data_IF_890403794278
#
_entry.id   IF_890403794278
#
_cell.length_a   1.000
_cell.length_b   1.000
_cell.length_c   1.000
_cell.angle_alpha   90.00
_cell.angle_beta   90.00
_cell.angle_gamma   90.00
#
_symmetry.space_group_name_H-M   'P 1'
#
loop_
_entity.id
_entity.type
_entity.pdbx_description
1 polymer ?
#
# COMPACT_ATOMS: atom_id res chain seq x y z
N UNK A 1 17.12 37.34 27.15
CA UNK A 1 17.24 36.49 28.51
C UNK A 1 16.06 35.23 28.43
N UNK A 2 16.56 34.06 27.91
CA UNK A 2 16.06 32.81 28.12
C UNK A 2 15.83 32.13 29.48
N UNK A 3 14.59 32.23 30.02
CA UNK A 3 14.27 31.36 31.08
C UNK A 3 14.28 29.78 30.99
N UNK A 4 15.18 29.80 31.61
CA UNK A 4 15.46 27.72 31.31
C UNK A 4 14.88 27.54 33.17
N UNK A 5 13.37 26.54 33.28
CA UNK A 5 13.29 26.44 34.27
C UNK A 5 14.32 24.88 34.90
N UNK A 6 14.55 25.35 35.52
CA UNK A 6 15.54 24.13 36.58
C UNK A 6 14.35 23.06 37.25
N UNK A 7 14.37 21.35 36.37
CA UNK A 7 13.51 20.35 36.57
C UNK A 7 14.56 19.71 37.63
N UNK A 8 14.30 19.11 38.85
CA UNK A 8 15.16 18.42 39.64
C UNK A 8 14.92 16.62 38.95
N UNK A 9 16.09 16.42 38.09
CA UNK A 9 16.41 15.18 37.69
C UNK A 9 16.56 13.95 38.31
N UNK A 10 15.53 12.75 38.33
CA UNK A 10 16.02 11.80 39.02
C UNK A 10 16.90 10.70 38.35
N UNK A 11 17.79 9.70 38.64
CA UNK A 11 18.60 8.95 38.31
C UNK A 11 17.70 7.76 38.15
N UNK A 12 17.80 7.04 36.78
CA UNK A 12 16.82 6.37 36.65
C UNK A 12 17.43 4.70 36.82
N UNK A 13 16.87 3.78 37.57
CA UNK A 13 17.54 2.07 37.41
C UNK A 13 17.96 1.53 35.80
N UNK A 14 17.46 1.93 35.18
CA UNK A 14 17.37 1.91 33.64
C UNK A 14 16.75 2.49 32.39
N UNK A 15 17.74 2.84 31.42
CA UNK A 15 16.54 3.57 30.68
C UNK A 15 15.54 3.06 29.85
N UNK A 16 15.66 1.70 29.32
CA UNK A 16 14.63 1.26 28.53
C UNK A 16 14.16 -0.22 28.73
N UNK A 17 13.42 -1.16 28.16
CA UNK A 17 12.95 -2.38 28.05
C UNK A 17 14.17 -3.16 28.11
N UNK A 18 14.26 -4.64 28.72
CA UNK A 18 15.69 -5.18 28.41
C UNK A 18 15.49 -5.74 26.80
N UNK A 19 14.60 -6.10 25.92
CA UNK A 19 14.45 -6.48 25.10
C UNK A 19 15.23 -4.98 23.95
N UNK A 20 14.45 -4.32 23.88
CA UNK A 20 15.33 -3.13 23.23
C UNK A 20 16.51 -2.54 23.70
N UNK A 21 17.69 -3.00 24.76
CA UNK A 21 18.33 -2.42 25.20
C UNK A 21 19.12 -3.61 24.70
N UNK A 22 19.06 -5.23 24.85
CA UNK A 22 19.60 -6.25 23.65
C UNK A 22 20.09 -5.84 22.35
N UNK A 23 19.45 -4.69 21.49
CA UNK A 23 19.12 -4.43 20.25
C UNK A 23 20.45 -3.18 20.03
N UNK A 24 20.02 -2.07 20.95
CA UNK A 24 20.37 -0.85 20.88
C UNK A 24 21.38 -0.40 21.77
N UNK A 25 21.47 -0.86 23.05
CA UNK A 25 22.31 -0.79 24.19
C UNK A 25 21.49 0.05 25.11
N UNK A 26 22.10 0.44 26.46
CA UNK A 26 21.05 0.89 27.33
C UNK A 26 21.03 2.11 27.52
N UNK A 27 20.52 3.32 26.77
CA UNK A 27 20.15 4.26 26.92
C UNK A 27 18.56 4.13 26.06
N UNK A 28 18.31 5.91 26.72
CA UNK A 28 16.86 6.34 26.43
C UNK A 28 16.55 5.48 25.00
N UNK A 29 15.34 5.02 24.35
CA UNK A 29 15.06 4.41 23.16
C UNK A 29 13.96 5.40 23.02
N UNK A 30 13.53 5.10 21.25
CA UNK A 30 12.98 5.61 21.18
C UNK A 30 11.33 5.29 21.04
N UNK A 31 10.59 6.00 21.03
CA UNK A 31 8.62 5.38 20.52
C UNK A 31 9.01 4.27 19.86
N UNK A 32 9.19 4.55 18.23
CA UNK A 32 9.14 3.62 17.71
C UNK A 32 9.91 2.21 17.67
N UNK A 33 11.25 2.30 18.91
CA UNK A 33 11.78 1.15 19.19
C UNK A 33 11.18 0.80 20.19
N UNK A 34 10.33 1.22 21.15
CA UNK A 34 9.76 0.39 22.14
C UNK A 34 8.07 -0.01 21.63
N UNK A 35 7.85 0.44 21.02
CA UNK A 35 6.52 0.06 19.86
C UNK A 35 6.45 -0.83 19.31
N UNK A 36 7.70 -1.32 18.97
CA UNK A 36 7.92 -2.21 17.29
C UNK A 36 9.12 -3.55 17.84
N UNK A 37 10.21 -3.41 18.76
CA UNK A 37 10.88 -4.38 19.00
C UNK A 37 10.54 -5.08 19.62
N UNK A 38 10.60 -6.27 18.87
CA UNK A 38 10.67 -7.76 19.70
C UNK A 38 9.09 -8.34 20.93
N UNK A 39 8.14 -7.70 20.24
CA UNK A 39 6.88 -7.38 21.04
C UNK A 39 6.15 -9.05 20.56
N UNK A 40 6.46 -10.03 19.15
CA UNK A 40 5.63 -10.72 18.52
C UNK A 40 5.98 -12.00 19.92
N UNK A 41 5.32 -13.04 20.17
CA UNK A 41 5.44 -14.13 21.16
C UNK A 41 6.16 -15.07 19.78
N UNK A 42 7.29 -15.49 20.16
CA UNK A 42 8.11 -16.19 19.25
C UNK A 42 8.11 -17.78 19.90
N UNK A 43 7.84 -18.18 20.79
CA UNK A 43 8.27 -19.76 21.07
C UNK A 43 7.33 -19.96 22.40
N UNK A 44 6.88 -21.36 22.72
CA UNK A 44 6.44 -21.99 23.83
C UNK A 44 4.55 -21.54 23.24
N UNK A 45 4.03 -22.23 22.30
CA UNK A 45 2.68 -21.87 21.85
C UNK A 45 2.17 -23.43 22.42
N UNK A 46 0.75 -23.20 23.19
CA UNK A 46 0.40 -23.92 23.62
C UNK A 46 -0.59 -25.30 23.38
N UNK A 47 -0.62 -24.60 21.92
CA UNK A 47 -1.77 -25.59 20.91
C UNK A 47 -1.19 -25.13 19.41
N UNK A 48 -1.49 -26.22 18.73
CA UNK A 48 -1.41 -25.70 17.35
C UNK A 48 -1.98 -25.33 16.56
N UNK A 49 -2.94 -24.64 15.57
CA UNK A 49 -3.44 -23.51 14.61
C UNK A 49 -4.34 -25.03 14.34
N UNK A 50 -5.68 -25.07 14.14
CA UNK A 50 -6.62 -25.76 13.87
C UNK A 50 -6.68 -25.84 12.68
N UNK A 51 -6.97 -24.64 11.58
CA UNK A 51 -6.54 -24.05 10.12
C UNK A 51 -5.50 -24.51 9.70
N UNK A 52 -4.64 -25.04 10.18
CA UNK A 52 -3.37 -25.17 9.67
C UNK A 52 -2.09 -25.94 10.42
N UNK A 53 -3.08 -27.28 10.83
CA UNK A 53 -1.80 -27.88 11.99
C UNK A 53 -0.54 -28.24 11.64
N UNK A 54 0.07 -28.17 10.31
CA UNK A 54 1.65 -28.54 10.04
C UNK A 54 2.79 -27.22 10.77
N UNK A 55 2.12 -26.12 10.89
CA UNK A 55 2.96 -25.19 11.34
C UNK A 55 2.31 -24.41 12.87
N UNK A 56 3.30 -23.62 13.59
CA UNK A 56 2.93 -23.06 14.73
C UNK A 56 2.02 -21.60 14.47
N UNK A 57 1.25 -20.86 15.74
CA UNK A 57 1.29 -19.75 15.70
C UNK A 57 2.90 -18.94 15.29
N UNK A 58 2.26 -17.91 14.60
CA UNK A 58 3.51 -16.94 14.18
C UNK A 58 4.14 -17.77 13.69
N UNK A 59 4.79 -18.55 12.95
CA UNK A 59 5.46 -19.64 12.05
C UNK A 59 6.69 -18.67 10.83
N UNK A 60 7.55 -18.55 10.85
CA UNK A 60 8.63 -18.07 10.19
C UNK A 60 8.26 -18.66 8.54
N UNK A 61 8.09 -20.14 8.56
CA UNK A 61 7.78 -20.77 7.76
C UNK A 61 6.50 -21.14 6.78
N UNK A 62 5.75 -19.93 7.03
CA UNK A 62 4.63 -19.02 6.31
C UNK A 62 4.95 -18.91 5.02
N UNK A 63 6.02 -18.28 4.81
CA UNK A 63 6.88 -17.99 3.92
C UNK A 63 8.57 -18.12 3.35
N UNK A 64 8.55 -18.80 2.20
CA UNK A 64 9.86 -19.08 1.45
C UNK A 64 11.10 -18.56 1.84
N UNK A 65 10.94 -17.01 1.69
CA UNK A 65 11.77 -15.98 3.12
C UNK A 65 12.00 -16.26 3.77
N UNK A 66 13.93 -16.29 3.75
CA UNK A 66 14.66 -16.97 5.23
C UNK A 66 15.39 -15.35 5.69
N UNK A 67 15.20 -15.05 6.84
CA UNK A 67 15.73 -13.90 7.91
C UNK A 67 16.44 -14.37 8.87
N UNK A 68 17.74 -14.02 8.72
CA UNK A 68 18.27 -14.39 10.65
C UNK A 68 17.54 -13.26 11.43
N UNK A 69 17.19 -12.33 10.98
CA UNK A 69 16.50 -11.33 11.99
C UNK A 69 15.74 -11.04 11.01
N UNK A 70 14.16 -10.68 11.67
CA UNK A 70 12.33 -10.45 10.82
C UNK A 70 12.82 -8.74 11.31
N UNK A 71 13.18 -8.16 12.31
CA UNK A 71 13.26 -7.04 12.94
C UNK A 71 14.33 -6.07 11.65
N UNK A 72 14.96 -6.70 10.82
CA UNK A 72 15.81 -6.32 10.24
C UNK A 72 14.67 -5.12 8.74
N UNK A 73 13.42 -5.85 8.98
CA UNK A 73 12.53 -4.45 7.94
C UNK A 73 12.27 -3.48 8.70
N UNK A 74 12.95 -2.46 8.68
CA UNK A 74 12.77 -1.36 9.12
C UNK A 74 11.86 -0.12 8.40
N UNK A 75 10.66 0.46 9.34
CA UNK A 75 9.87 1.12 8.90
C UNK A 75 10.89 2.44 8.73
N UNK A 76 11.28 2.90 7.19
CA UNK A 76 12.04 4.36 7.40
C UNK A 76 11.30 5.55 7.56
N UNK A 77 9.85 5.41 8.08
CA UNK A 77 9.04 6.36 8.25
C UNK A 77 8.77 6.44 9.58
N UNK A 78 9.32 5.57 10.55
CA UNK A 78 8.69 5.41 12.30
C UNK A 78 7.70 5.41 12.61
N UNK A 79 6.70 4.86 11.92
CA UNK A 79 5.58 4.74 12.14
C UNK A 79 5.08 3.39 13.27
N UNK A 80 4.90 4.12 14.43
CA UNK A 80 3.75 3.35 15.69
C UNK A 80 2.55 4.49 15.39
N UNK A 81 1.66 3.34 16.22
CA UNK A 81 0.85 4.05 15.99
C UNK A 81 -0.27 5.25 15.96
N UNK A 82 0.46 5.63 17.29
CA UNK A 82 0.20 7.53 17.07
C UNK A 82 0.63 8.35 15.97
N UNK A 83 2.28 8.27 15.37
CA UNK A 83 2.90 8.61 14.49
C UNK A 83 2.30 8.28 13.18
N UNK A 84 1.67 7.10 12.99
CA UNK A 84 0.64 6.58 11.95
C UNK A 84 -0.85 7.57 11.91
N UNK A 85 -1.17 7.50 12.66
CA UNK A 85 -2.62 8.28 12.59
C UNK A 85 -2.58 9.89 12.58
N UNK A 86 -1.46 10.12 12.98
CA UNK A 86 -1.21 11.85 13.15
C UNK A 86 -0.94 12.41 11.59
N UNK A 87 0.20 11.33 10.98
CA UNK A 87 -0.08 11.10 9.63
C UNK A 87 -0.90 11.92 8.83
N UNK A 88 -2.04 10.29 9.19
CA UNK A 88 -3.12 10.10 8.35
C UNK A 88 -4.14 10.77 8.71
N UNK A 89 -4.43 11.59 9.75
CA UNK A 89 -5.30 12.77 10.20
C UNK A 89 -5.07 14.31 9.55
N UNK A 90 -3.87 14.21 9.46
CA UNK A 90 -3.28 15.33 8.32
C UNK A 90 -3.87 15.53 7.11
N UNK A 91 -3.27 14.43 6.67
CA UNK A 91 -3.63 13.86 4.93
C UNK A 91 -5.27 14.17 5.02
N UNK A 92 -5.69 13.35 5.35
CA UNK A 92 -7.22 13.50 5.36
C UNK A 92 -8.10 14.97 5.73
N UNK A 93 -7.28 15.56 6.39
CA UNK A 93 -8.12 16.99 6.65
C UNK A 93 -7.64 17.92 5.50
N UNK A 94 -6.48 17.59 4.53
CA UNK A 94 -6.39 17.68 3.29
C UNK A 94 -7.42 17.40 1.88
N UNK A 95 -7.69 16.65 2.24
CA UNK A 95 -8.37 15.71 1.30
C UNK A 95 -9.94 16.65 1.68
N UNK A 96 -10.33 16.02 2.84
CA UNK A 96 -11.77 16.66 3.48
C UNK A 96 -11.82 18.11 2.77
N UNK A 97 -10.54 19.27 2.75
CA UNK A 97 -11.07 20.04 2.54
C UNK A 97 -10.90 20.73 0.90
N UNK A 98 -10.28 19.73 0.07
CA UNK A 98 -10.38 19.70 -1.28
C UNK A 98 -11.88 18.93 -1.43
N UNK A 99 -12.30 17.85 -1.00
CA UNK A 99 -13.72 17.70 -1.69
C UNK A 99 -14.83 18.59 -1.30
N UNK A 100 -14.49 19.43 0.29
CA UNK A 100 -15.88 20.28 0.64
C UNK A 100 -15.82 21.44 -0.17
N UNK A 101 -14.43 21.75 -1.05
CA UNK A 101 -14.40 22.82 -2.00
C UNK A 101 -14.57 22.70 -3.65
N UNK A 102 -14.48 21.24 -3.69
CA UNK A 102 -14.90 20.56 -4.68
C UNK A 102 -16.15 20.42 -4.90
N UNK A 103 -17.13 20.35 -3.84
CA UNK A 103 -18.53 19.86 -4.01
C UNK A 103 -19.20 21.56 -3.79
N UNK A 104 -18.74 22.58 -2.89
CA UNK A 104 -19.07 24.09 -2.57
C UNK A 104 -19.09 24.81 -3.86
N UNK A 105 -18.15 24.59 -4.85
CA UNK A 105 -17.58 25.25 -6.02
C UNK A 105 -18.35 24.50 -7.38
N UNK A 106 -19.39 23.66 -7.00
CA UNK A 106 -20.09 22.92 -7.84
C UNK A 106 -19.71 22.45 -8.96
N UNK A 107 -17.83 22.13 -9.00
CA UNK A 107 -16.63 21.74 -9.69
C UNK A 107 -17.36 20.71 -10.78
N UNK A 108 -18.34 19.76 -10.28
CA UNK A 108 -19.00 18.78 -11.04
C UNK A 108 -19.60 19.00 -12.42
N UNK A 109 -20.27 19.93 -12.02
CA UNK A 109 -21.37 20.51 -12.82
C UNK A 109 -19.94 21.33 -14.39
N UNK A 110 -19.20 21.81 -14.20
CA UNK A 110 -17.96 21.96 -15.24
C UNK A 110 -17.11 20.82 -15.90
N UNK A 111 -17.32 19.50 -15.46
CA UNK A 111 -16.76 18.64 -16.17
C UNK A 111 -17.47 18.18 -17.54
N UNK A 112 -16.98 17.87 -18.61
CA UNK A 112 -17.71 17.82 -19.25
C UNK A 112 -18.29 15.88 -19.69
N UNK A 113 -19.74 15.42 -19.31
CA UNK A 113 -20.21 14.07 -19.58
C UNK A 113 -19.09 13.06 -19.81
N UNK A 114 -18.84 13.22 -21.13
CA UNK A 114 -17.50 12.04 -21.78
C UNK A 114 -16.87 11.85 -20.91
N UNK A 115 -16.05 12.83 -19.73
CA UNK A 115 -14.79 12.64 -18.98
C UNK A 115 -15.13 12.42 -17.61
N UNK A 116 -16.63 12.76 -17.67
CA UNK A 116 -17.25 12.26 -16.19
C UNK A 116 -17.27 10.53 -16.14
N UNK A 117 -18.31 10.35 -17.71
CA UNK A 117 -18.19 8.58 -17.92
C UNK A 117 -16.73 8.24 -17.66
N UNK A 118 -15.80 8.80 -18.34
CA UNK A 118 -14.19 8.34 -18.32
C UNK A 118 -13.96 7.96 -16.90
N UNK A 119 -14.10 8.92 -15.86
CA UNK A 119 -13.91 8.46 -14.58
C UNK A 119 -14.29 7.92 -14.11
N UNK A 120 -15.73 7.53 -14.17
CA UNK A 120 -16.81 6.60 -13.36
C UNK A 120 -16.32 4.96 -14.31
N UNK A 121 -15.83 4.95 -15.55
CA UNK A 121 -15.18 3.85 -16.15
C UNK A 121 -13.91 3.53 -15.75
N UNK A 122 -13.54 4.32 -15.62
CA UNK A 122 -11.87 3.88 -15.48
C UNK A 122 -10.81 4.15 -14.15
N UNK A 123 -11.58 5.33 -13.29
CA UNK A 123 -10.90 5.18 -11.79
C UNK A 123 -12.07 4.71 -10.76
N UNK A 124 -13.49 5.16 -10.88
CA UNK A 124 -13.83 4.41 -9.26
C UNK A 124 -13.87 2.99 -9.27
N UNK A 125 -14.09 2.17 -10.53
CA UNK A 125 -13.73 0.47 -10.44
C UNK A 125 -12.68 0.13 -9.39
N UNK A 126 -11.72 0.78 -9.61
CA UNK A 126 -9.88 0.65 -8.66
C UNK A 126 -10.28 0.82 -7.21
N UNK A 127 -11.69 1.01 -6.81
CA UNK A 127 -11.99 0.74 -5.08
C UNK A 127 -12.19 -0.63 -4.96
N UNK A 128 -12.47 -1.68 -5.94
CA UNK A 128 -12.59 -3.13 -6.17
C UNK A 128 -10.97 -3.60 -5.85
N UNK A 129 -10.05 -3.27 -6.76
CA UNK A 129 -8.50 -3.48 -6.46
C UNK A 129 -7.90 -3.18 -4.78
N UNK A 130 -8.36 -1.80 -4.42
CA UNK A 130 -7.82 -1.11 -3.34
C UNK A 130 -8.51 -2.20 -2.19
N UNK A 131 -9.71 -2.61 -2.20
CA UNK A 131 -10.43 -3.58 -1.23
C UNK A 131 -9.45 -4.90 -1.24
N UNK A 132 -9.55 -5.60 -2.88
CA UNK A 132 -8.44 -6.51 -2.68
C UNK A 132 -6.94 -6.40 -1.84
N UNK A 133 -6.16 -5.11 -2.26
CA UNK A 133 -4.94 -4.75 -1.33
C UNK A 133 -5.43 -4.43 0.22
N UNK A 134 -6.85 -4.52 0.48
CA UNK A 134 -6.98 -3.95 1.84
C UNK A 134 -6.76 -5.65 2.39
N UNK A 135 -7.01 -6.30 1.34
CA UNK A 135 -7.29 -7.82 2.43
C UNK A 135 -5.91 -8.85 2.14
N UNK A 136 -5.17 -8.53 0.86
CA UNK A 136 -3.71 -8.80 0.91
C UNK A 136 -2.87 -8.42 2.09
N UNK A 137 -2.87 -7.14 2.35
CA UNK A 137 -2.25 -6.65 3.29
C UNK A 137 -2.80 -7.00 4.92
N UNK A 138 -4.00 -7.43 4.92
CA UNK A 138 -4.69 -7.80 6.09
C UNK A 138 -3.88 -9.33 6.00
N UNK A 139 -4.02 -10.08 5.38
CA UNK A 139 -3.42 -11.35 5.11
C UNK A 139 -1.63 -11.35 5.58
N UNK A 140 -0.93 -10.30 5.32
CA UNK A 140 0.26 -10.94 5.28
C UNK A 140 0.64 -10.10 7.10
N UNK A 141 -0.45 -9.10 7.71
CA UNK A 141 -0.01 -8.52 9.09
C UNK A 141 -0.93 -10.29 9.82
N UNK A 142 -1.72 -11.17 9.21
CA UNK A 142 -1.70 -11.96 10.15
C UNK A 142 -0.98 -13.35 10.04
N UNK A 143 -0.53 -13.31 8.71
CA UNK A 143 0.63 -14.60 9.27
C UNK A 143 2.21 -13.78 8.80
N UNK A 144 2.49 -12.60 8.89
CA UNK A 144 3.57 -12.66 8.80
C UNK A 144 4.32 -12.74 10.05
N UNK A 145 5.88 -12.48 9.86
CA UNK A 145 6.30 -12.71 11.18
C UNK A 145 7.12 -11.41 11.80
N UNK A 146 6.88 -10.98 13.13
CA UNK A 146 7.72 -9.99 13.46
C UNK A 146 7.08 -8.80 13.22
N UNK A 147 7.05 -7.75 14.39
CA UNK A 147 5.94 -6.63 14.58
C UNK A 147 6.05 -5.65 13.69
N UNK A 148 7.23 -5.31 13.24
CA UNK A 148 7.70 -4.21 12.82
C UNK A 148 7.41 -4.36 10.98
N UNK A 149 7.64 -5.54 10.36
CA UNK A 149 6.85 -5.66 9.19
C UNK A 149 5.26 -5.65 9.02
N UNK A 150 4.88 -6.55 10.05
CA UNK A 150 3.33 -6.63 10.24
C UNK A 150 2.48 -5.51 10.62
N UNK A 151 2.88 -4.52 11.37
CA UNK A 151 2.51 -3.53 11.54
C UNK A 151 2.38 -2.54 10.35
N UNK A 152 3.63 -2.19 9.50
CA UNK A 152 3.61 -1.75 8.38
C UNK A 152 2.60 -2.04 7.58
N UNK A 153 2.21 -3.64 7.37
CA UNK A 153 1.36 -3.81 6.53
C UNK A 153 -0.05 -3.53 6.89
N UNK A 154 -0.66 -3.76 8.29
CA UNK A 154 -1.38 -3.43 9.02
C UNK A 154 -2.00 -1.96 8.04
N UNK A 155 -0.78 -0.88 8.86
CA UNK A 155 -1.34 0.77 8.32
C UNK A 155 -1.38 0.60 6.74
N UNK A 156 -0.72 0.00 5.58
CA UNK A 156 -0.66 -0.31 4.67
C UNK A 156 -2.06 -0.37 4.16
N UNK A 157 -3.06 -1.51 4.72
CA UNK A 157 -4.01 -2.41 4.45
C UNK A 157 -5.29 -1.00 4.68
N UNK A 158 -5.17 -0.52 5.85
CA UNK A 158 -5.93 0.66 6.26
C UNK A 158 -5.96 1.83 5.55
N UNK A 159 -4.87 2.25 5.07
CA UNK A 159 -4.74 3.52 4.32
C UNK A 159 -5.95 2.80 2.59
N UNK A 160 -5.66 1.21 2.21
CA UNK A 160 -6.43 0.82 1.25
C UNK A 160 -7.76 0.99 1.23
N UNK A 161 -8.51 0.73 2.61
CA UNK A 161 -9.65 0.68 3.06
C UNK A 161 -9.87 2.54 2.54
N UNK A 162 -9.31 3.28 3.21
CA UNK A 162 -9.50 4.48 2.74
C UNK A 162 -9.63 5.31 1.46
N UNK A 163 -8.76 4.61 0.71
CA UNK A 163 -8.43 5.32 -0.65
C UNK A 163 -9.85 4.56 -1.10
N UNK A 164 -10.25 2.99 -1.17
CA UNK A 164 -11.54 2.66 -1.65
C UNK A 164 -13.00 3.16 -1.34
N UNK A 165 -12.59 4.28 0.12
CA UNK A 165 -13.83 5.25 0.13
C UNK A 165 -13.83 6.12 -0.47
N UNK A 166 -12.70 7.11 -0.85
CA UNK A 166 -12.23 8.05 -1.56
C UNK A 166 -12.38 8.18 -2.84
N UNK A 167 -12.44 6.65 -3.94
CA UNK A 167 -12.71 6.79 -4.60
C UNK A 167 -13.96 6.42 -5.00
N UNK A 168 -14.91 5.70 -3.99
CA UNK A 168 -16.30 5.77 -3.63
C UNK A 168 -16.76 7.06 -3.66
N UNK A 169 -16.17 8.10 -2.91
CA UNK A 169 -16.85 9.50 -2.72
C UNK A 169 -16.49 10.00 -3.82
N UNK A 170 -15.62 10.03 -5.12
CA UNK A 170 -15.79 10.79 -6.50
C UNK A 170 -17.28 10.02 -7.30
N UNK A 171 -17.05 8.38 -7.33
CA UNK A 171 -18.51 8.71 -7.99
C UNK A 171 -19.37 9.09 -7.56
N UNK A 172 -19.81 9.26 -6.19
CA UNK A 172 -20.93 9.66 -5.04
C UNK A 172 -21.33 11.16 -5.92
N UNK A 173 -20.22 12.15 -5.68
CA UNK A 173 -19.63 13.98 -6.31
C UNK A 173 -20.20 13.91 -7.49
N UNK A 174 -19.95 12.75 -8.03
CA UNK A 174 -19.89 12.76 -9.85
C UNK A 174 -21.51 12.63 -10.46
N UNK A 175 -22.18 11.92 -9.14
CA UNK A 175 -23.31 11.62 -9.67
C UNK A 175 -24.81 12.06 -8.90
N UNK A 176 -24.33 13.16 -8.30
CA UNK A 176 -24.83 14.03 -7.16
C UNK A 176 -25.28 13.43 -5.76
N UNK A 177 -24.98 12.14 -5.42
CA UNK A 177 -24.97 11.34 -3.91
C UNK A 177 -26.47 9.82 -4.46
N UNK A 178 -26.58 10.11 -5.85
CA UNK A 178 -27.47 8.89 -6.12
C UNK A 178 -27.28 7.39 -5.75
N UNK A 179 -25.64 7.35 -5.89
CA UNK A 179 -25.41 6.20 -5.70
C UNK A 179 -24.99 5.14 -6.73
N UNK A 180 -25.86 5.90 -8.23
CA UNK A 180 -26.06 5.45 -9.54
C UNK A 180 -24.32 5.10 -10.26
N UNK A 181 -23.27 5.82 -9.96
CA UNK A 181 -22.13 5.97 -10.33
C UNK A 181 -21.41 5.03 -9.49
N UNK A 182 -21.73 4.41 -8.63
CA UNK A 182 -21.13 3.02 -8.21
C UNK A 182 -21.49 2.14 -8.47
N UNK A 183 -22.51 1.85 -8.91
CA UNK A 183 -23.44 0.76 -9.14
C UNK A 183 -22.96 0.62 -10.67
N UNK A 184 -22.84 1.45 -12.06
CA UNK A 184 -22.37 1.40 -13.13
C UNK A 184 -21.10 1.10 -12.62
N UNK A 185 -20.16 1.80 -11.66
CA UNK A 185 -19.06 1.33 -11.32
C UNK A 185 -18.48 -0.23 -11.02
N UNK A 186 -19.45 -0.22 -10.35
CA UNK A 186 -19.86 -2.21 -9.70
C UNK A 186 -20.01 -3.08 -11.28
N UNK A 187 -20.88 -2.57 -11.81
CA UNK A 187 -21.20 -3.55 -13.56
C UNK A 187 -19.97 -3.16 -14.45
N UNK A 188 -19.11 -2.25 -14.40
CA UNK A 188 -18.01 -2.17 -15.46
C UNK A 188 -16.68 -3.30 -14.69
N UNK A 189 -16.39 -3.03 -13.41
CA UNK A 189 -15.92 -4.03 -12.89
C UNK A 189 -16.32 -5.89 -12.86
N UNK A 190 -17.14 -5.83 -12.99
CA UNK A 190 -17.80 -7.63 -13.10
C UNK A 190 -18.18 -7.69 -14.32
N UNK A 191 -18.34 -7.17 -15.82
CA UNK A 191 -18.75 -7.33 -16.77
C UNK A 191 -18.02 -6.99 -17.90
N UNK A 192 -17.37 -5.84 -17.84
CA UNK A 192 -16.57 -5.28 -18.61
C UNK A 192 -15.29 -6.22 -19.48
N UNK A 193 -14.64 -6.74 -20.24
CA UNK A 193 -13.51 -7.17 -20.92
C UNK A 193 -12.71 -6.54 -20.54
N UNK A 194 -12.44 -5.35 -20.32
CA UNK A 194 -10.98 -4.28 -19.94
C UNK A 194 -10.71 -4.47 -18.54
N UNK A 195 -11.83 -4.58 -17.79
CA UNK A 195 -11.37 -5.05 -16.23
C UNK A 195 -11.49 -6.42 -15.86
N UNK A 196 -11.43 -7.34 -16.97
CA UNK A 196 -11.21 -9.05 -16.23
C UNK A 196 -10.01 -9.63 -16.13
N UNK A 197 -9.05 -8.83 -16.76
CA UNK A 197 -7.63 -9.28 -16.53
C UNK A 197 -7.06 -8.62 -14.97
N UNK A 198 -7.57 -8.01 -14.61
CA UNK A 198 -6.57 -7.28 -13.10
C UNK A 198 -7.79 -7.70 -12.41
N UNK A 199 -9.44 -8.10 -12.41
CA UNK A 199 -10.13 -8.55 -11.46
C UNK A 199 -9.77 -10.17 -11.27
N UNK A 200 -9.17 -10.82 -12.29
CA UNK A 200 -8.50 -12.30 -12.13
C UNK A 200 -6.99 -12.23 -11.21
N UNK A 201 -6.38 -10.57 -11.35
CA UNK A 201 -5.46 -10.52 -10.92
C UNK A 201 -5.43 -10.68 -9.50
N UNK A 202 -6.72 -9.74 -8.89
CA UNK A 202 -7.08 -9.59 -7.81
C UNK A 202 -7.37 -10.99 -7.64
N UNK A 203 -8.10 -11.98 -7.81
CA UNK A 203 -8.85 -13.03 -7.14
C UNK A 203 -7.64 -13.96 -6.95
N UNK A 204 -6.68 -14.00 -8.10
CA UNK A 204 -5.00 -14.87 -7.83
C UNK A 204 -4.71 -14.70 -6.76
N UNK A 205 -4.55 -12.87 -6.27
CA UNK A 205 -3.78 -13.31 -5.09
C UNK A 205 -4.25 -13.23 -3.53
N UNK A 206 -5.85 -13.12 -3.80
CA UNK A 206 -6.58 -13.52 -2.48
C UNK A 206 -6.10 -15.47 -2.28
N UNK A 207 -5.62 -15.95 -3.03
CA UNK A 207 -5.47 -17.27 -2.85
C UNK A 207 -3.95 -17.77 -2.79
N UNK A 208 -3.00 -16.57 -3.09
CA UNK A 208 -1.84 -17.25 -2.27
C UNK A 208 -1.40 -17.10 -1.36
N UNK A 209 -0.48 -18.29 -1.21
CA UNK A 209 -0.13 -18.07 0.23
C UNK A 209 0.59 -17.93 1.14
N UNK A 210 1.69 -17.96 0.32
CA UNK A 210 2.85 -16.94 0.74
C UNK A 210 3.04 -15.63 0.88
N UNK A 211 2.80 -15.27 2.01
CA UNK A 211 1.97 -13.60 2.57
C UNK A 211 3.22 -12.44 1.58
N UNK A 212 4.72 -12.91 1.63
CA UNK A 212 5.81 -12.34 1.21
C UNK A 212 5.89 -11.96 -0.29
N UNK A 213 5.43 -13.08 -0.99
CA UNK A 213 4.06 -13.42 -2.35
C UNK A 213 3.49 -12.42 -2.41
N UNK A 214 2.47 -12.11 -1.75
CA UNK A 214 1.38 -11.47 -1.73
C UNK A 214 1.78 -10.16 -1.70
N UNK A 215 2.33 -9.87 -0.52
CA UNK A 215 3.11 -8.25 -0.53
C UNK A 215 3.77 -7.69 -1.40
N UNK A 216 4.73 -8.59 -2.37
CA UNK A 216 5.72 -8.00 -3.39
C UNK A 216 4.54 -8.11 -4.31
N UNK A 217 3.66 -8.89 -4.98
CA UNK A 217 2.63 -8.94 -6.23
C UNK A 217 2.12 -7.86 -5.80
N UNK A 218 1.50 -7.20 -4.67
CA UNK A 218 0.19 -6.41 -4.62
C UNK A 218 1.06 -4.92 -3.92
N UNK A 219 1.90 -4.65 -3.66
CA UNK A 219 2.33 -3.65 -3.00
C UNK A 219 3.77 -2.78 -3.61
N UNK A 220 4.29 -3.98 -4.62
CA UNK A 220 5.42 -3.39 -5.34
C UNK A 220 5.24 -3.34 -7.02
N UNK A 221 4.56 -4.45 -7.38
CA UNK A 221 4.20 -5.06 -9.01
C UNK A 221 2.80 -4.34 -9.61
N UNK A 222 1.41 -4.41 -8.90
CA UNK A 222 0.36 -3.76 -9.02
C UNK A 222 0.07 -2.71 -8.55
N UNK A 223 0.83 -2.20 -7.74
CA UNK A 223 0.63 -0.65 -6.88
C UNK A 223 1.58 0.27 -8.09
N UNK A 224 2.85 -0.31 -8.77
CA UNK A 224 4.10 0.90 -9.04
C UNK A 224 2.90 0.60 -10.53
N UNK A 225 2.39 -0.59 -11.24
CA UNK A 225 1.88 -0.30 -12.55
C UNK A 225 0.58 0.63 -12.40
N UNK A 226 -0.13 0.08 -11.48
CA UNK A 226 -1.64 0.85 -11.76
C UNK A 226 -1.11 2.63 -11.08
N UNK A 227 -0.38 2.71 -10.40
CA UNK A 227 -0.02 4.30 -9.51
C UNK A 227 0.06 4.93 -11.05
N UNK A 228 1.02 4.67 -11.45
CA UNK A 228 2.05 5.01 -13.13
C UNK A 228 0.95 5.20 -14.20
N UNK A 229 0.44 4.25 -14.53
CA UNK A 229 -1.32 4.31 -15.25
C UNK A 229 -2.14 5.23 -15.29
N UNK A 230 -2.74 5.50 -13.44
CA UNK A 230 -3.63 6.17 -13.04
C UNK A 230 -3.34 7.91 -12.96
N UNK A 231 -2.46 7.43 -11.64
CA UNK A 231 -2.04 9.10 -10.64
C UNK A 231 -1.67 9.67 -11.35
N UNK A 232 -0.44 9.36 -12.32
CA UNK A 232 0.42 9.93 -13.27
C UNK A 232 -0.08 10.18 -14.85
N UNK A 233 -0.43 9.18 -15.08
CA UNK A 233 -0.68 9.39 -17.03
C UNK A 233 -2.49 9.82 -17.19
N UNK A 234 -2.59 9.39 -16.94
CA UNK A 234 -4.62 9.20 -16.60
C UNK A 234 -4.62 10.76 -16.22
N UNK A 235 -3.91 11.12 -14.70
CA UNK A 235 -4.29 12.33 -14.13
C UNK A 235 -3.85 13.50 -15.23
N UNK A 236 -2.67 13.42 -15.93
CA UNK A 236 -2.50 14.03 -16.96
C UNK A 236 -3.21 14.06 -17.99
N UNK A 237 -3.48 13.11 -19.24
CA UNK A 237 -4.86 13.44 -19.59
C UNK A 237 -5.82 13.95 -19.41
N UNK A 238 -6.93 13.85 -17.90
CA UNK A 238 -7.71 14.60 -17.43
C UNK A 238 -7.66 16.15 -17.36
N UNK A 239 -6.30 16.61 -17.14
CA UNK A 239 -5.75 17.61 -17.08
C UNK A 239 -5.70 18.27 -18.43
N UNK A 240 -4.83 17.59 -19.67
CA UNK A 240 -5.32 17.97 -20.95
C UNK A 240 -6.79 18.23 -21.25
N UNK A 241 -7.58 17.54 -20.77
CA UNK A 241 -8.84 17.66 -21.29
C UNK A 241 -9.92 18.53 -20.45
N UNK A 242 -8.57 19.44 -19.69
CA UNK A 242 -9.18 20.44 -18.61
C UNK A 242 -10.77 19.85 -17.55
N UNK A 243 -10.11 18.37 -16.84
CA UNK A 243 -10.72 18.30 -15.82
C UNK A 243 -9.68 17.75 -14.71
N UNK A 244 -8.78 18.99 -14.32
CA UNK A 244 -7.88 19.19 -14.00
C UNK A 244 -8.38 18.98 -12.28
N UNK A 245 -9.20 19.50 -12.00
CA UNK A 245 -9.96 19.53 -10.72
C UNK A 245 -10.47 18.08 -10.34
N UNK A 246 -9.97 16.97 -11.25
CA UNK A 246 -10.14 15.69 -10.62
C UNK A 246 -8.78 15.47 -9.88
N UNK A 247 -8.02 16.14 -9.87
CA UNK A 247 -6.79 16.19 -9.83
C UNK A 247 -6.63 16.53 -7.66
N UNK A 248 -7.75 16.95 -7.31
CA UNK A 248 -7.66 17.46 -5.97
C UNK A 248 -8.20 15.89 -5.59
N UNK A 249 -9.02 15.61 -6.12
CA UNK A 249 -10.05 14.83 -4.83
C UNK A 249 -8.86 13.16 -5.22
N UNK A 250 -8.03 12.89 -6.12
CA UNK A 250 -6.91 12.06 -5.84
C UNK A 250 -5.53 12.25 -4.67
N UNK A 251 -5.40 13.44 -4.76
CA UNK A 251 -4.05 13.70 -3.88
C UNK A 251 -3.89 13.20 -2.80
N UNK A 252 -4.55 12.48 -2.39
CA UNK A 252 -4.25 11.86 -1.18
C UNK A 252 -3.52 10.29 -1.54
N UNK A 253 -4.12 9.81 -2.91
CA UNK A 253 -3.59 8.97 -3.25
C UNK A 253 -2.46 8.98 -3.63
N UNK A 254 -1.71 10.03 -3.97
CA UNK A 254 -0.86 10.28 -4.78
C UNK A 254 0.63 10.78 -3.73
N UNK A 255 0.04 11.85 -2.63
CA UNK A 255 0.90 11.43 -1.28
C UNK A 255 1.42 10.28 -0.19
N UNK A 256 0.13 9.53 -0.16
CA UNK A 256 0.30 8.58 0.17
C UNK A 256 1.40 7.38 -0.81
N UNK A 257 1.11 7.72 -2.07
CA UNK A 257 2.18 6.77 -2.72
C UNK A 257 3.71 6.84 -2.47
N UNK A 258 3.79 8.22 -1.90
CA UNK A 258 5.37 8.56 -1.89
C UNK A 258 5.78 8.16 -0.42
N UNK A 259 5.03 7.90 0.46
CA UNK A 259 5.22 6.77 1.89
C UNK A 259 5.13 5.53 1.58
N UNK A 260 4.68 4.95 0.75
CA UNK A 260 5.00 3.49 0.55
C UNK A 260 5.90 3.42 -0.35
N UNK A 261 5.95 3.52 -1.01
CA UNK A 261 7.47 3.37 -2.25
C UNK A 261 8.40 3.53 -1.26
N UNK A 262 8.61 4.78 -0.18
CA UNK A 262 9.96 4.17 0.49
C UNK A 262 10.01 3.42 1.63
N UNK A 263 8.54 3.06 1.65
CA UNK A 263 8.73 1.34 2.93
C UNK A 263 8.85 0.28 2.12
N UNK A 264 8.31 0.23 1.18
CA UNK A 264 8.37 -1.49 0.35
C UNK A 264 9.62 -1.00 -0.84
N UNK A 265 10.32 -0.30 -0.75
CA UNK A 265 11.99 -0.13 -1.41
C UNK A 265 12.54 -0.77 0.00
N UNK A 266 12.53 0.20 1.03
CA UNK A 266 13.13 -0.53 2.03
C UNK A 266 13.42 -1.95 2.19
N UNK A 267 11.93 -2.62 2.57
CA UNK A 267 11.60 -4.16 2.76
C UNK A 267 12.64 -4.56 1.96
N UNK A 268 11.76 -4.28 0.33
CA UNK A 268 12.86 -5.16 -0.86
C UNK A 268 14.57 -5.46 -0.56
N UNK A 269 15.07 -4.12 -0.58
CA UNK A 269 16.45 -3.68 -0.35
C UNK A 269 16.97 -4.91 1.25
N UNK A 270 15.94 -4.82 2.23
CA UNK A 270 16.52 -5.89 2.92
C UNK A 270 16.63 -6.98 2.92
N UNK A 271 15.61 -7.71 1.86
CA UNK A 271 14.87 -8.66 1.67
C UNK A 271 16.30 -9.49 0.68
N UNK A 272 16.68 -8.73 -0.18
CA UNK A 272 17.45 -9.34 -1.23
C UNK A 272 19.36 -8.55 -0.21
N UNK A 273 19.46 -8.25 0.66
CA UNK A 273 20.56 -8.17 1.00
C UNK A 273 20.86 -9.38 2.01
N UNK A 274 19.78 -9.81 2.22
CA UNK A 274 19.97 -10.95 3.51
C UNK A 274 20.67 -12.24 2.81
N UNK A 275 20.54 -12.97 1.77
CA UNK A 275 21.03 -13.60 1.10
C UNK A 275 20.79 -13.95 -0.45
N UNK A 276 21.79 -14.22 -1.14
CA UNK A 276 21.92 -15.12 -2.64
C UNK A 276 20.44 -15.76 -2.89
N UNK A 277 19.95 -16.49 -2.18
CA UNK A 277 18.35 -17.55 -1.80
C UNK A 277 17.22 -16.61 -1.88
N UNK A 278 17.07 -15.65 -0.95
CA UNK A 278 16.28 -14.72 -0.90
C UNK A 278 16.18 -14.07 -2.30
N UNK A 279 17.22 -13.43 -2.72
CA UNK A 279 17.52 -12.35 -4.43
C UNK A 279 16.70 -13.35 -5.38
N UNK A 280 17.27 -14.39 -5.27
CA UNK A 280 16.88 -15.65 -6.54
C UNK A 280 15.21 -15.60 -6.48
N UNK A 281 14.95 -16.27 -4.61
CA UNK A 281 13.45 -16.23 -5.06
C UNK A 281 12.54 -14.91 -5.39
N UNK A 282 13.27 -13.60 -4.92
CA UNK A 282 12.56 -12.58 -5.60
C UNK A 282 12.18 -12.16 -6.48
N UNK A 283 13.31 -12.22 -7.30
CA UNK A 283 13.49 -12.07 -8.80
C UNK A 283 12.67 -12.68 -9.71
N UNK A 284 12.65 -14.42 -9.46
CA UNK A 284 11.75 -14.96 -9.61
C UNK A 284 9.41 -14.21 -9.46
N UNK A 285 9.74 -13.97 -8.06
CA UNK A 285 8.37 -13.63 -8.30
C UNK A 285 7.70 -12.29 -8.93
N UNK A 286 8.92 -11.73 -8.87
CA UNK A 286 8.64 -10.36 -9.00
C UNK A 286 8.60 -10.57 -10.73
N UNK A 287 9.49 -11.39 -11.58
CA UNK A 287 9.08 -11.50 -12.86
C UNK A 287 7.60 -12.38 -13.42
N UNK A 288 7.29 -13.26 -12.56
CA UNK A 288 5.91 -14.00 -12.27
C UNK A 288 4.97 -12.84 -12.39
N UNK A 289 5.05 -11.97 -11.14
CA UNK A 289 3.90 -11.01 -11.32
C UNK A 289 3.80 -9.78 -12.12
N UNK A 290 4.97 -9.81 -12.14
CA UNK A 290 4.99 -8.21 -13.43
C UNK A 290 4.44 -8.63 -14.84
N UNK A 291 4.88 -10.10 -15.71
CA UNK A 291 4.55 -10.78 -16.71
C UNK A 291 2.64 -10.97 -16.37
N UNK A 292 2.27 -11.65 -15.47
CA UNK A 292 1.13 -11.27 -14.78
C UNK A 292 0.12 -9.97 -15.03
N UNK A 293 0.95 -9.25 -13.97
CA UNK A 293 0.50 -7.77 -14.47
C UNK A 293 0.22 -6.67 -15.46
N UNK A 294 1.19 -6.97 -16.37
CA UNK A 294 1.09 -6.88 -17.80
C UNK A 294 0.17 -7.25 -18.40
N UNK A 295 -0.16 -8.37 -18.43
CA UNK A 295 -1.43 -8.90 -19.38
C UNK A 295 -2.61 -8.69 -18.72
N UNK A 296 -2.89 -8.28 -17.19
CA UNK A 296 -3.91 -8.35 -16.80
C UNK A 296 -4.49 -6.62 -17.31
N UNK A 297 -3.30 -5.81 -17.46
CA UNK A 297 -3.63 -4.36 -17.14
C UNK A 297 -3.17 -4.04 -18.12
N UNK A 298 -3.13 -4.63 -19.84
CA UNK A 298 -3.01 -4.82 -21.03
C UNK A 298 -4.60 -4.10 -21.41
N UNK A 299 -5.26 -4.59 -21.31
CA UNK A 299 -6.67 -3.92 -22.21
C UNK A 299 -7.16 -2.75 -21.31
N UNK A 300 -7.30 -2.59 -20.09
CA UNK A 300 -7.33 -0.86 -19.33
C UNK A 300 -6.20 -0.62 -19.93
N UNK A 301 -5.05 -0.48 -19.80
CA UNK A 301 -4.61 0.19 -20.33
C UNK A 301 -4.66 1.08 -21.86
N UNK A 302 -4.61 0.35 -22.57
CA UNK A 302 -4.88 0.66 -24.23
C UNK A 302 -6.07 1.86 -24.10
N UNK A 303 -7.27 0.75 -23.63
CA UNK A 303 -8.33 1.44 -24.03
C UNK A 303 -8.49 3.12 -22.83
N UNK A 304 -7.83 3.31 -21.56
CA UNK A 304 -7.88 3.97 -21.16
C UNK A 304 -6.43 5.31 -21.59
N UNK A 305 -5.81 5.21 -22.07
CA UNK A 305 -4.60 5.39 -22.44
C UNK A 305 -3.99 5.84 -23.76
N UNK A 306 -3.58 4.41 -24.62
CA UNK A 306 -3.61 3.90 -25.48
C UNK A 306 -2.47 3.08 -25.50
N UNK A 307 -1.95 2.52 -27.21
CA UNK A 307 -0.85 1.60 -27.02
C UNK A 307 0.42 1.78 -26.14
N UNK A 308 0.92 3.00 -25.71
CA UNK A 308 2.21 3.11 -25.47
C UNK A 308 2.22 3.01 -23.04
N UNK A 309 1.25 3.51 -22.91
CA UNK A 309 0.87 3.49 -21.49
C UNK A 309 1.66 2.73 -20.74
N UNK A 310 1.60 1.61 -21.30
CA UNK A 310 1.32 0.26 -19.86
C UNK A 310 3.09 -0.32 -20.47
N UNK A 311 3.84 -0.16 -21.33
CA UNK A 311 5.11 -0.39 -21.70
C UNK A 311 6.12 1.10 -21.04
N UNK A 312 5.59 2.27 -20.58
CA UNK A 312 5.93 3.35 -19.88
C UNK A 312 6.31 3.10 -18.47
N UNK A 313 5.03 2.43 -17.78
CA UNK A 313 4.89 2.01 -16.77
C UNK A 313 5.54 0.92 -16.46
N UNK A 314 5.71 -0.40 -17.15
CA UNK A 314 6.51 -1.36 -16.86
C UNK A 314 7.84 -0.91 -16.81
N UNK A 315 8.55 0.18 -17.30
CA UNK A 315 9.99 0.63 -17.83
C UNK A 315 10.34 1.12 -16.55
N UNK A 316 9.42 1.96 -15.37
CA UNK A 316 9.25 2.68 -14.43
C UNK A 316 9.54 1.84 -13.01
N UNK A 317 8.71 0.20 -13.22
CA UNK A 317 8.78 -0.71 -11.85
C UNK A 317 10.41 -1.23 -12.55
N UNK A 318 10.78 -1.72 -13.36
CA UNK A 318 12.18 -2.31 -13.61
C UNK A 318 13.15 -1.18 -13.37
N UNK A 319 13.16 0.08 -13.72
CA UNK A 319 13.78 1.03 -13.24
C UNK A 319 14.08 0.73 -11.71
N UNK A 320 12.77 0.39 -10.73
CA UNK A 320 12.70 0.45 -9.66
C UNK A 320 13.05 -1.03 -8.53
N UNK A 321 12.87 -2.01 -9.28
CA UNK A 321 13.34 -3.56 -9.26
C UNK A 321 14.65 -3.04 -9.27
N UNK A 322 15.53 -2.79 -10.39
CA UNK A 322 16.59 -2.51 -10.77
C UNK A 322 17.46 -2.04 -9.20
N UNK A 323 16.98 -0.84 -8.73
CA UNK A 323 17.72 0.43 -7.72
C UNK A 323 17.67 -0.41 -6.56
N UNK A 324 16.81 -1.55 -6.23
CA UNK A 324 16.67 -2.82 -5.22
C UNK A 324 17.44 -3.75 -5.61
N UNK A 325 18.71 -4.17 -6.41
CA UNK A 325 19.17 -4.88 -6.87
C UNK A 325 19.08 -6.22 -7.25
N UNK A 326 18.11 -6.27 -8.00
CA UNK A 326 17.44 -7.31 -8.80
C UNK A 326 17.74 -7.20 -9.94
N UNK A 327 18.33 -7.88 -11.25
CA UNK A 327 18.14 -7.30 -12.36
C UNK A 327 17.29 -8.03 -13.31
#
# INVERSE_FOLDING_TARGET
MTIEIKTATLEPVRNTFANVERRFGDKPATRYQEATYDLQSETNFHYRPLWQPELELNDTRRTAIVMSDWYAFKDPRQFYYGTYVQQRAKMQEVAESNYSFFEKRDLARHIPEAIRAQVVRYLVPLRHLEHTANLNNMYGTAYGYGTAITQALVYNGMDRLGMAQYLSRIGLILDGNSGDALVEAKQQWLEADIWQGLRALCEETLVTEDWFEVMLAQNLVIDALTTDLVYNQFDQQLSEQGAQDIGMLIEFMQLWNKDAIRWMDAVLKTAVSESDANKALLAQWIEKWRGKAAEALAPLAEAMLGENALAAALEQLDKRVAKAGIK
#
